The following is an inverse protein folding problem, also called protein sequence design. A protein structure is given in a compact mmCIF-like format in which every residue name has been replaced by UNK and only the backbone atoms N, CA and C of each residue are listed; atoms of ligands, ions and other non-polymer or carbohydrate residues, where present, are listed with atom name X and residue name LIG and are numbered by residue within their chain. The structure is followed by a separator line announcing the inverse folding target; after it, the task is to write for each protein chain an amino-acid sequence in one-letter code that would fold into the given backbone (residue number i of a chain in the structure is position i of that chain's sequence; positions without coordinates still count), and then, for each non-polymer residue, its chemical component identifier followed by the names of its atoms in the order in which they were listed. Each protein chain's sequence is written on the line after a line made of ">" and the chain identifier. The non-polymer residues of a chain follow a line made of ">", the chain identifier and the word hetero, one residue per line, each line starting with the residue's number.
data_IF_016073968406
#
_entry.id   IF_016073968406
#
_cell.length_a   1.000
_cell.length_b   1.000
_cell.length_c   1.000
_cell.angle_alpha   90.00
_cell.angle_beta   90.00
_cell.angle_gamma   90.00
#
_symmetry.space_group_name_H-M   'P 1'
#
loop_
_entity.id
_entity.type
_entity.pdbx_description
1 polymer ?
#
# COMPACT_ATOMS: atom_id res chain seq x y z
N UNK A 1 -2.93 6.26 10.02
CA UNK A 1 -2.18 5.61 8.90
C UNK A 1 -2.96 6.95 8.07
N UNK A 2 -1.26 7.72 6.93
CA UNK A 2 -1.52 8.31 5.59
C UNK A 2 -0.52 7.50 4.72
N UNK A 3 -0.96 8.43 3.51
CA UNK A 3 -0.27 8.15 1.93
C UNK A 3 0.08 8.75 0.88
N UNK A 4 -0.25 8.91 -0.34
CA UNK A 4 0.04 10.04 -0.99
C UNK A 4 0.10 11.83 -0.43
N UNK A 5 -1.05 11.56 0.30
CA UNK A 5 -1.39 13.01 1.07
C UNK A 5 -0.01 13.36 1.71
N UNK A 6 0.43 12.90 2.30
CA UNK A 6 1.17 13.86 3.55
C UNK A 6 2.24 15.06 2.89
N UNK A 7 2.35 15.60 3.54
CA UNK A 7 3.08 16.79 4.06
C UNK A 7 3.65 16.92 4.80
N UNK A 8 4.95 18.12 4.35
CA UNK A 8 5.84 18.25 5.90
C UNK A 8 4.71 19.16 6.87
N UNK A 9 3.93 20.04 6.19
CA UNK A 9 3.01 21.04 7.30
C UNK A 9 2.39 19.86 7.58
N UNK A 10 2.08 18.79 7.87
CA UNK A 10 0.76 17.98 8.47
C UNK A 10 1.75 17.32 9.72
N UNK A 11 3.33 17.61 9.51
CA UNK A 11 3.98 16.98 10.53
C UNK A 11 4.19 18.10 11.87
N UNK A 12 3.94 19.21 11.40
CA UNK A 12 3.75 20.49 12.60
C UNK A 12 2.39 21.01 13.20
N UNK A 13 2.50 21.77 14.30
CA UNK A 13 1.72 22.55 14.66
C UNK A 13 0.70 23.42 13.36
N UNK A 14 -0.50 23.10 13.35
CA UNK A 14 -1.40 24.09 12.33
C UNK A 14 -2.14 25.27 13.49
N UNK A 15 -2.11 26.36 13.13
CA UNK A 15 -2.70 27.25 13.92
C UNK A 15 -3.89 28.01 12.91
N UNK A 16 -5.06 27.86 13.67
CA UNK A 16 -6.57 28.46 12.85
C UNK A 16 -6.71 29.46 13.36
N UNK A 17 -6.59 30.56 12.91
CA UNK A 17 -6.75 31.97 13.25
C UNK A 17 -8.19 32.52 13.45
N UNK A 18 -9.18 31.54 12.98
CA UNK A 18 -10.52 31.56 13.62
C UNK A 18 -10.94 31.30 14.57
N UNK A 19 -10.58 30.47 14.81
CA UNK A 19 -10.79 29.64 16.48
C UNK A 19 -9.79 29.65 17.38
N UNK A 20 -8.43 30.05 16.71
CA UNK A 20 -7.44 30.73 17.85
C UNK A 20 -6.80 29.68 18.48
N UNK A 21 -6.88 28.05 17.97
CA UNK A 21 -6.23 26.98 18.29
C UNK A 21 -5.36 26.52 17.58
N UNK A 22 -4.80 25.27 18.36
CA UNK A 22 -3.56 24.39 17.35
C UNK A 22 -4.18 23.21 17.28
N UNK A 23 -3.96 23.12 15.64
CA UNK A 23 -4.04 21.67 15.48
C UNK A 23 -2.66 20.76 15.38
N UNK A 24 -2.74 19.83 16.52
CA UNK A 24 -1.73 18.87 16.68
C UNK A 24 -1.59 18.10 15.26
N UNK A 25 -0.28 17.84 14.94
CA UNK A 25 0.60 17.33 14.08
C UNK A 25 0.05 15.86 13.75
N UNK A 26 0.23 15.66 12.78
CA UNK A 26 -0.40 13.86 13.05
C UNK A 26 0.32 12.64 13.57
N UNK A 27 1.89 12.82 13.95
CA UNK A 27 2.42 12.38 15.09
C UNK A 27 2.27 12.53 15.84
N UNK A 28 2.11 13.46 16.69
CA UNK A 28 1.85 14.00 17.86
C UNK A 28 0.35 13.38 18.12
N UNK A 29 -0.90 13.10 17.54
CA UNK A 29 -1.87 12.39 16.99
C UNK A 29 -1.68 11.13 17.52
N UNK A 30 -0.65 10.50 17.35
CA UNK A 30 -0.16 9.01 17.02
C UNK A 30 0.81 8.78 18.27
N UNK A 31 0.94 9.27 19.61
CA UNK A 31 1.50 9.40 20.80
C UNK A 31 1.34 7.92 21.41
N UNK A 32 1.94 7.07 21.32
CA UNK A 32 1.58 5.91 22.30
C UNK A 32 1.46 4.82 21.26
N UNK A 33 1.46 5.25 20.12
CA UNK A 33 0.68 4.20 18.92
C UNK A 33 1.75 3.65 17.92
N UNK A 34 0.99 3.51 16.68
CA UNK A 34 1.37 3.30 15.21
C UNK A 34 1.21 4.11 14.48
N UNK A 35 2.24 4.99 13.75
CA UNK A 35 2.01 5.83 12.90
C UNK A 35 2.41 5.29 11.28
N UNK A 36 1.71 5.21 10.32
CA UNK A 36 2.19 3.99 9.12
C UNK A 36 1.62 5.15 7.73
N UNK A 37 3.25 5.54 7.20
CA UNK A 37 3.50 6.15 6.01
C UNK A 37 3.31 5.45 4.79
N UNK A 38 2.19 5.28 3.80
CA UNK A 38 1.88 4.18 3.15
C UNK A 38 2.16 4.95 1.85
N UNK A 39 2.95 4.14 0.68
CA UNK A 39 2.65 4.31 -0.88
C UNK A 39 4.24 5.23 -0.23
N UNK A 40 5.02 5.37 0.76
CA UNK A 40 6.22 6.30 0.73
C UNK A 40 7.05 6.84 -0.93
N UNK A 41 7.00 7.72 -1.34
CA UNK A 41 8.08 8.12 -2.21
C UNK A 41 6.92 8.57 -3.53
N UNK A 42 5.22 8.51 -2.99
CA UNK A 42 4.34 9.04 -3.76
C UNK A 42 3.81 10.23 -3.40
N UNK A 43 4.47 10.69 -2.22
CA UNK A 43 4.02 12.16 -1.96
C UNK A 43 4.63 13.26 -2.58
N UNK A 44 3.81 14.27 -2.61
CA UNK A 44 4.31 15.61 -3.29
C UNK A 44 5.64 16.02 -2.74
N UNK A 45 6.22 15.63 -1.89
CA UNK A 45 7.19 15.93 -1.00
C UNK A 45 8.07 14.67 -1.30
N UNK A 46 9.41 15.01 -1.60
CA UNK A 46 10.84 14.28 -1.35
C UNK A 46 10.62 13.22 -0.63
N UNK A 47 10.82 11.72 -0.56
CA UNK A 47 10.79 11.54 0.60
C UNK A 47 11.88 11.47 1.78
N UNK A 48 12.95 12.11 1.33
CA UNK A 48 14.35 12.35 2.07
C UNK A 48 14.00 13.12 2.97
N UNK A 49 13.11 14.34 2.73
CA UNK A 49 12.76 15.26 3.04
C UNK A 49 11.70 15.04 4.29
N UNK A 50 10.49 14.39 4.19
CA UNK A 50 9.95 13.26 5.16
C UNK A 50 10.63 12.78 6.09
N UNK A 51 11.44 11.45 5.91
CA UNK A 51 12.56 11.40 6.63
C UNK A 51 13.26 11.90 7.52
N UNK A 52 14.43 13.16 6.90
CA UNK A 52 14.44 13.96 7.64
C UNK A 52 14.27 14.72 8.83
N UNK A 53 12.81 14.65 8.83
CA UNK A 53 11.97 15.39 9.47
C UNK A 53 11.87 14.72 11.19
N UNK A 54 11.75 13.14 10.42
CA UNK A 54 11.85 12.06 11.95
C UNK A 54 12.88 12.10 12.44
N UNK A 55 14.20 12.01 11.80
CA UNK A 55 15.81 11.89 12.05
C UNK A 55 15.85 12.37 13.92
N UNK A 56 15.62 13.15 13.81
CA UNK A 56 15.74 13.82 15.80
C UNK A 56 14.66 13.34 16.23
N UNK A 57 13.69 13.31 15.72
CA UNK A 57 12.04 12.36 17.10
C UNK A 57 12.76 11.01 16.81
N UNK A 58 13.11 10.44 15.87
CA UNK A 58 13.49 8.96 15.99
C UNK A 58 14.80 8.60 16.79
N UNK A 59 15.38 9.36 16.84
CA UNK A 59 17.00 9.83 17.45
C UNK A 59 16.75 9.76 19.15
N UNK A 60 16.28 10.60 19.40
CA UNK A 60 15.87 11.33 20.72
C UNK A 60 14.94 10.74 21.78
N UNK A 61 13.97 10.73 21.22
CA UNK A 61 12.87 10.46 21.66
C UNK A 61 11.90 11.96 22.04
N UNK A 62 12.37 12.78 21.39
CA UNK A 62 11.13 13.84 21.86
C UNK A 62 11.16 14.66 20.13
N UNK A 63 10.22 15.61 20.07
CA UNK A 63 10.16 16.18 18.93
C UNK A 63 10.02 17.93 19.38
N UNK A 64 10.08 18.67 18.70
CA UNK A 64 10.48 20.26 18.88
C UNK A 64 9.07 20.91 17.77
N UNK A 65 8.43 21.56 18.59
CA UNK A 65 7.61 21.66 17.91
C UNK A 65 7.40 23.12 18.43
N UNK A 66 6.89 24.47 16.99
CA UNK A 66 6.99 26.17 16.86
C UNK A 66 5.20 26.39 17.16
N UNK A 67 5.60 26.86 17.90
CA UNK A 67 3.87 28.15 17.82
C UNK A 67 3.84 28.85 16.78
N UNK A 68 3.60 29.66 16.57
CA UNK A 68 2.91 30.89 15.89
C UNK A 68 4.07 32.19 16.16
N UNK A 69 4.07 32.36 17.34
CA UNK A 69 4.87 33.08 18.34
C UNK A 69 6.77 32.80 17.75
N UNK A 70 6.59 31.65 17.23
CA UNK A 70 8.35 30.95 17.30
C UNK A 70 8.58 30.61 18.29
N UNK A 71 7.76 30.61 19.85
CA UNK A 71 8.34 29.98 20.71
C UNK A 71 8.42 27.97 20.46
N UNK A 72 8.99 27.61 21.15
CA UNK A 72 9.43 26.22 20.58
C UNK A 72 9.26 25.56 21.85
N UNK A 73 8.74 24.28 21.91
CA UNK A 73 8.73 23.71 23.06
C UNK A 73 9.23 21.76 22.57
N UNK A 74 9.40 21.19 23.40
CA UNK A 74 9.48 19.73 23.61
C UNK A 74 8.38 18.98 23.68
N UNK A 75 8.36 17.85 23.06
CA UNK A 75 6.96 16.86 22.99
C UNK A 75 7.46 15.50 23.05
N UNK A 76 6.98 14.41 24.22
CA UNK A 76 7.61 12.69 23.88
C UNK A 76 7.17 12.55 22.46
N UNK A 77 8.06 12.10 21.67
CA UNK A 77 8.11 11.01 20.71
C UNK A 77 8.07 9.45 21.26
N UNK A 78 7.26 8.88 21.28
CA UNK A 78 7.08 7.80 21.62
C UNK A 78 6.00 6.84 20.68
N UNK A 79 6.14 7.47 19.40
CA UNK A 79 5.31 6.49 18.45
C UNK A 79 6.08 5.47 17.14
N UNK A 80 5.49 4.42 17.34
CA UNK A 80 5.85 3.14 16.23
C UNK A 80 5.88 3.90 14.78
N UNK A 81 6.95 4.56 14.08
CA UNK A 81 6.86 4.89 12.72
C UNK A 81 7.20 3.96 12.04
N UNK A 82 6.12 3.49 11.30
CA UNK A 82 6.11 2.04 10.07
C UNK A 82 6.14 2.65 8.75
N UNK A 83 7.19 2.60 8.01
CA UNK A 83 7.41 2.84 6.36
C UNK A 83 6.79 1.89 5.36
N UNK A 84 5.54 1.76 4.22
CA UNK A 84 5.54 1.10 3.03
C UNK A 84 6.12 1.67 1.98
N UNK A 85 6.48 0.90 1.32
CA UNK A 85 6.81 1.62 0.07
C UNK A 85 6.76 0.21 -1.50
N UNK A 86 6.73 0.76 -2.17
CA UNK A 86 7.28 -0.30 -3.39
C UNK A 86 8.96 -0.12 -3.98
N UNK A 87 9.21 0.89 -3.80
CA UNK A 87 10.78 1.31 -4.08
C UNK A 87 11.68 0.74 -3.10
N UNK A 88 12.88 0.05 -3.51
CA UNK A 88 13.68 -0.29 -2.86
C UNK A 88 14.49 0.39 -1.81
N UNK A 89 14.87 0.42 -0.80
CA UNK A 89 14.91 1.26 0.16
C UNK A 89 16.56 2.42 -0.13
N UNK A 90 17.25 1.75 -0.83
CA UNK A 90 18.49 2.59 -1.23
C UNK A 90 17.96 4.04 -2.48
N UNK A 91 17.02 3.86 -2.88
CA UNK A 91 16.34 4.70 -4.25
C UNK A 91 15.79 5.65 -3.31
N UNK A 92 15.18 5.84 -1.93
CA UNK A 92 14.42 6.83 -1.44
C UNK A 92 15.14 7.39 -0.05
N UNK A 93 16.18 6.36 0.62
CA UNK A 93 17.11 7.05 1.80
C UNK A 93 18.34 6.89 1.43
N UNK A 94 19.01 7.72 2.00
CA UNK A 94 20.58 7.48 2.24
C UNK A 94 20.94 7.11 3.49
N UNK A 95 22.42 6.53 3.42
CA UNK A 95 22.71 5.94 4.36
C UNK A 95 22.54 6.51 6.13
N UNK A 96 22.19 7.96 6.20
CA UNK A 96 22.21 8.25 7.50
C UNK A 96 20.10 8.38 7.82
N UNK A 97 19.62 7.68 7.29
CA UNK A 97 18.33 7.38 7.21
C UNK A 97 18.05 5.83 7.56
N UNK A 98 18.74 5.23 6.55
CA UNK A 98 18.84 3.74 6.52
C UNK A 98 19.24 3.14 8.07
N UNK A 99 20.42 3.78 8.98
CA UNK A 99 20.94 3.55 9.89
C UNK A 99 19.44 3.52 11.11
N UNK A 100 19.17 4.60 10.91
CA UNK A 100 17.54 4.70 11.69
C UNK A 100 16.61 4.35 11.75
N UNK A 101 15.95 3.37 10.37
CA UNK A 101 15.31 2.32 10.27
C UNK A 101 15.85 0.98 10.80
N UNK A 102 15.58 0.82 12.14
CA UNK A 102 16.14 -0.88 12.33
C UNK A 102 15.67 -1.65 11.65
N UNK A 103 14.18 -1.72 11.15
CA UNK A 103 13.95 -3.25 11.05
C UNK A 103 13.55 -3.35 9.24
N UNK A 104 14.07 -3.46 8.48
CA UNK A 104 13.38 -3.70 7.24
C UNK A 104 13.40 -5.22 6.61
N UNK A 105 12.12 -5.11 6.05
CA UNK A 105 11.49 -6.27 6.12
C UNK A 105 10.75 -6.57 4.08
N UNK A 106 11.31 -7.10 3.95
CA UNK A 106 10.97 -7.27 2.45
C UNK A 106 10.08 -8.46 1.98
N UNK A 107 9.13 -7.92 2.02
CA UNK A 107 7.60 -8.92 1.61
C UNK A 107 7.70 -8.97 0.07
N UNK A 108 8.16 -9.95 -0.51
CA UNK A 108 7.90 -10.98 -1.87
C UNK A 108 6.64 -11.16 -2.87
N UNK A 109 6.44 -11.24 -3.73
CA UNK A 109 5.07 -11.99 -4.00
C UNK A 109 5.02 -13.68 -3.34
N UNK A 110 3.62 -14.16 -3.88
CA UNK A 110 3.60 -15.07 -3.44
C UNK A 110 4.19 -16.48 -4.44
N UNK A 111 4.80 -17.26 -3.58
CA UNK A 111 4.94 -18.66 -4.46
C UNK A 111 3.71 -19.16 -5.58
N UNK A 112 3.36 -19.87 -6.48
CA UNK A 112 2.22 -20.12 -7.13
C UNK A 112 1.95 -21.12 -6.16
N UNK A 113 2.29 -22.10 -4.90
CA UNK A 113 1.49 -22.81 -4.07
C UNK A 113 0.53 -22.08 -3.40
N UNK A 114 1.10 -20.87 -2.85
CA UNK A 114 0.83 -19.79 -1.91
C UNK A 114 -0.56 -18.75 -2.76
N UNK A 115 0.04 -18.29 -3.47
CA UNK A 115 -1.22 -18.03 -4.35
C UNK A 115 -2.71 -19.13 -4.62
N UNK A 116 -2.33 -20.12 -5.13
CA UNK A 116 -3.59 -21.12 -5.43
C UNK A 116 -4.24 -21.00 -4.17
N UNK A 117 -3.24 -21.36 -2.55
CA UNK A 117 -4.14 -21.11 -1.09
C UNK A 117 -4.57 -19.51 -1.04
N UNK A 118 -4.36 -18.93 -1.13
CA UNK A 118 -4.91 -17.63 -1.50
C UNK A 118 -6.41 -17.67 -2.34
N UNK A 119 -6.25 -18.14 -3.36
CA UNK A 119 -7.30 -17.97 -4.36
C UNK A 119 -8.26 -18.87 -3.89
N UNK A 120 -8.42 -20.06 -3.26
CA UNK A 120 -9.26 -21.08 -2.62
C UNK A 120 -9.91 -20.19 -1.59
N UNK A 121 -9.28 -19.76 -0.83
CA UNK A 121 -9.52 -19.03 0.69
C UNK A 121 -10.40 -17.74 -0.10
N UNK A 122 -9.83 -16.85 -0.91
CA UNK A 122 -10.86 -15.84 -1.49
C UNK A 122 -12.10 -16.65 -2.27
N UNK A 123 -12.03 -17.42 -2.68
CA UNK A 123 -13.11 -18.06 -3.69
C UNK A 123 -14.38 -18.33 -2.78
N UNK A 124 -13.21 -19.37 -1.76
CA UNK A 124 -14.16 -19.65 -0.48
C UNK A 124 -15.38 -18.46 0.20
N UNK A 125 -14.95 -17.54 -0.07
CA UNK A 125 -14.95 -16.22 0.69
C UNK A 125 -16.39 -15.81 -0.04
N UNK A 126 -15.78 -15.91 -1.28
CA UNK A 126 -16.87 -14.89 -2.19
C UNK A 126 -17.62 -16.04 -2.76
N UNK A 127 -17.94 -16.98 -2.59
CA UNK A 127 -18.58 -18.64 -3.25
C UNK A 127 -18.55 -18.87 -4.52
N UNK A 128 -17.31 -18.65 -4.90
CA UNK A 128 -17.64 -19.04 -6.26
C UNK A 128 -16.53 -20.27 -6.56
N UNK A 129 -16.93 -21.16 -7.31
CA UNK A 129 -16.96 -22.76 -6.99
C UNK A 129 -15.88 -22.37 -8.50
N UNK A 130 -14.50 -23.38 -7.51
CA UNK A 130 -13.27 -23.66 -8.28
C UNK A 130 -13.13 -24.84 -9.01
N UNK A 131 -13.04 -25.17 -10.36
CA UNK A 131 -12.38 -26.33 -11.12
C UNK A 131 -11.35 -27.05 -11.53
N UNK A 132 -10.94 -27.51 -11.53
CA UNK A 132 -9.37 -28.49 -12.08
C UNK A 132 -9.25 -27.53 -13.37
N UNK A 133 -9.51 -27.87 -14.29
CA UNK A 133 -9.84 -27.21 -15.61
C UNK A 133 -9.33 -25.62 -15.77
N UNK A 134 -10.35 -24.92 -14.86
CA UNK A 134 -10.05 -23.50 -15.00
C UNK A 134 -8.73 -23.12 -14.31
N UNK A 135 -8.75 -23.75 -13.08
CA UNK A 135 -7.29 -23.72 -12.64
C UNK A 135 -5.77 -23.69 -13.66
N UNK A 136 -6.37 -25.16 -13.83
CA UNK A 136 -4.77 -25.35 -15.20
C UNK A 136 -4.65 -24.05 -16.00
N UNK A 137 -5.84 -23.71 -16.62
CA UNK A 137 -6.24 -22.61 -17.59
C UNK A 137 -5.34 -21.34 -17.34
N UNK A 138 -5.76 -21.12 -15.90
CA UNK A 138 -4.77 -20.11 -15.38
C UNK A 138 -3.27 -20.20 -14.92
N UNK A 139 -3.30 -21.15 -14.82
CA UNK A 139 -1.48 -21.13 -14.77
C UNK A 139 -1.02 -21.43 -15.94
N UNK A 140 -1.56 -22.51 -16.71
CA UNK A 140 -0.69 -22.95 -17.81
C UNK A 140 -0.91 -21.74 -19.04
N UNK A 141 -2.01 -20.84 -19.16
CA UNK A 141 -2.35 -20.23 -20.31
C UNK A 141 -2.16 -19.00 -19.90
N UNK A 142 -2.68 -18.47 -19.05
CA UNK A 142 -2.50 -17.35 -18.27
C UNK A 142 -0.84 -16.88 -17.95
N UNK A 143 -0.54 -17.16 -16.78
CA UNK A 143 0.22 -16.77 -16.04
C UNK A 143 1.82 -16.94 -16.68
N UNK A 144 1.69 -18.23 -17.60
CA UNK A 144 3.18 -17.70 -18.62
C UNK A 144 3.13 -16.34 -19.37
N UNK A 145 2.16 -15.79 -20.12
CA UNK A 145 2.17 -14.63 -20.40
C UNK A 145 2.90 -13.54 -19.50
N UNK A 146 2.80 -13.45 -18.16
CA UNK A 146 2.93 -12.68 -17.51
C UNK A 146 4.75 -13.21 -16.60
N UNK A 147 5.86 -14.46 -16.92
CA UNK A 147 6.78 -14.89 -16.85
C UNK A 147 6.23 -15.70 -14.95
N UNK A 148 5.34 -16.09 -15.13
CA UNK A 148 4.24 -16.75 -13.74
C UNK A 148 5.29 -15.85 -12.60
N UNK A 149 4.87 -14.45 -12.91
CA UNK A 149 4.62 -12.90 -11.64
C UNK A 149 3.40 -13.69 -10.71
N UNK A 150 3.51 -13.94 -9.74
CA UNK A 150 2.05 -14.45 -8.98
C UNK A 150 2.00 -13.01 -7.36
N UNK A 151 1.07 -12.14 -7.48
CA UNK A 151 1.12 -11.27 -6.81
C UNK A 151 -0.60 -11.81 -6.00
N UNK A 152 -0.40 -10.86 -4.62
CA UNK A 152 -1.57 -11.23 -3.58
C UNK A 152 -3.12 -10.84 -3.97
N UNK A 153 -2.89 -9.57 -4.80
CA UNK A 153 -4.23 -8.82 -5.54
C UNK A 153 -4.84 -9.78 -6.35
N UNK A 154 -4.34 -10.13 -6.96
CA UNK A 154 -4.57 -11.55 -8.61
C UNK A 154 -6.14 -12.15 -8.09
N UNK A 155 -5.46 -12.68 -7.13
CA UNK A 155 -6.93 -13.75 -6.50
C UNK A 155 -8.09 -12.80 -5.98
N UNK A 156 -8.35 -11.71 -5.36
CA UNK A 156 -8.99 -10.82 -5.12
C UNK A 156 -9.59 -10.34 -6.34
N UNK A 157 -8.60 -9.77 -7.02
CA UNK A 157 -9.34 -8.70 -8.11
C UNK A 157 -9.94 -10.13 -9.98
N UNK A 158 -9.26 -11.02 -10.02
CA UNK A 158 -9.60 -12.31 -10.98
C UNK A 158 -11.12 -12.63 -10.72
N UNK A 159 -11.35 -13.13 -9.37
CA UNK A 159 -12.73 -13.12 -8.43
C UNK A 159 -13.81 -12.18 -8.64
N UNK A 160 -13.15 -10.73 -8.39
CA UNK A 160 -14.48 -9.94 -8.58
C UNK A 160 -14.61 -9.47 -10.08
N UNK A 161 -13.94 -9.57 -11.03
CA UNK A 161 -13.78 -9.20 -12.24
C UNK A 161 -15.02 -10.32 -12.32
N UNK A 162 -14.54 -11.70 -12.26
CA UNK A 162 -15.71 -13.20 -12.97
C UNK A 162 -16.90 -12.86 -12.22
N UNK A 163 -17.00 -12.20 -10.55
CA UNK A 163 -18.77 -12.31 -9.81
C UNK A 163 -19.05 -11.11 -10.82
N UNK A 164 -18.83 -9.94 -11.08
CA UNK A 164 -19.08 -8.20 -11.94
C UNK A 164 -19.70 -9.16 -13.24
N UNK A 165 -18.91 -10.08 -14.41
CA UNK A 165 -19.53 -10.80 -15.43
C UNK A 165 -20.23 -11.61 -15.18
N UNK A 166 -20.85 -12.27 -14.18
CA UNK A 166 -21.43 -13.32 -13.77
C UNK A 166 -22.85 -12.89 -13.37
N UNK A 167 -22.69 -11.45 -12.90
CA UNK A 167 -23.41 -10.52 -12.34
C UNK A 167 -24.51 -9.59 -13.60
N UNK A 168 -23.53 -9.07 -14.68
CA UNK A 168 -24.21 -8.67 -15.57
C UNK A 168 -25.08 -9.40 -16.39
N UNK A 169 -24.43 -10.64 -16.92
CA UNK A 169 -24.86 -11.67 -17.50
C UNK A 169 -26.32 -12.62 -16.98
N UNK A 170 -26.47 -12.31 -15.57
CA UNK A 170 -27.46 -13.04 -15.15
C UNK A 170 -27.28 -15.04 -14.87
N UNK A 171 -25.69 -14.91 -14.71
CA UNK A 171 -24.97 -16.65 -14.59
C UNK A 171 -24.88 -16.74 -13.19
N UNK A 172 -24.87 -18.25 -12.50
CA UNK A 172 -24.25 -18.26 -11.81
C UNK A 172 -23.10 -17.87 -11.37
N UNK A 173 -22.01 -17.73 -10.13
CA UNK A 173 -20.80 -17.66 -9.97
C UNK A 173 -20.05 -18.61 -10.34
N UNK A 174 -19.22 -19.19 -11.58
CA UNK A 174 -18.10 -20.11 -11.44
C UNK A 174 -16.66 -19.16 -12.34
N UNK A 175 -15.91 -19.98 -12.00
CA UNK A 175 -14.54 -19.84 -12.54
C UNK A 175 -14.52 -20.68 -13.72
N UNK A 176 -14.98 -20.08 -15.33
CA UNK A 176 -14.54 -20.59 -16.36
C UNK A 176 -13.43 -20.37 -16.93
N UNK A 177 -12.53 -21.10 -17.98
CA UNK A 177 -11.47 -20.24 -19.04
C UNK A 177 -11.84 -18.98 -19.47
N UNK A 178 -13.12 -18.98 -20.35
CA UNK A 178 -13.60 -17.67 -21.04
C UNK A 178 -13.64 -16.40 -19.83
N UNK A 179 -14.44 -17.02 -18.57
CA UNK A 179 -14.51 -15.46 -17.70
C UNK A 179 -13.14 -15.26 -16.96
N UNK A 180 -11.95 -16.13 -17.18
CA UNK A 180 -10.83 -15.88 -16.72
C UNK A 180 -10.37 -15.09 -17.77
N UNK A 181 -10.45 -14.95 -19.09
CA UNK A 181 -9.81 -14.53 -20.34
C UNK A 181 -10.06 -13.33 -20.32
N UNK A 182 -11.68 -13.25 -20.12
CA UNK A 182 -12.09 -11.36 -19.72
C UNK A 182 -11.61 -10.90 -18.78
N UNK A 183 -11.39 -11.14 -17.33
CA UNK A 183 -11.49 -10.72 -16.52
C UNK A 183 -9.61 -10.60 -16.48
N UNK A 184 -8.52 -11.14 -16.93
CA UNK A 184 -7.12 -11.10 -17.11
C UNK A 184 -6.89 -10.10 -17.90
N UNK A 185 -7.62 -9.55 -19.14
CA UNK A 185 -7.56 -8.72 -19.71
C UNK A 185 -7.93 -7.26 -19.13
N UNK A 186 -8.63 -7.41 -18.48
CA UNK A 186 -8.86 -5.83 -17.32
C UNK A 186 -7.56 -5.87 -15.89
N UNK A 187 -6.65 -6.95 -15.73
CA UNK A 187 -5.72 -6.54 -15.24
C UNK A 187 -4.19 -6.83 -15.75
N UNK A 188 -4.42 -6.70 -17.47
CA UNK A 188 -3.41 -6.29 -18.06
C UNK A 188 -4.18 -5.80 -19.23
N UNK A 189 -3.55 -4.69 -19.77
CA UNK A 189 -3.94 -3.97 -20.44
C UNK A 189 -2.90 -4.16 -21.16
N UNK A 190 -3.19 -4.52 -22.75
CA UNK A 190 -1.84 -5.16 -23.22
C UNK A 190 -2.09 -3.13 -24.49
N UNK A 191 -0.84 -2.84 -24.61
CA UNK A 191 -0.58 -1.56 -25.40
C UNK A 191 -1.37 -1.36 -26.64
N UNK A 192 -1.39 -2.18 -27.20
CA UNK A 192 -2.61 -2.57 -28.31
C UNK A 192 -3.88 -2.12 -28.09
N UNK A 193 -4.29 -2.27 -27.37
CA UNK A 193 -5.67 -2.26 -26.48
C UNK A 193 -6.44 -0.74 -26.16
N UNK A 194 -4.96 -0.18 -26.23
CA UNK A 194 -5.54 2.02 -26.09
C UNK A 194 -6.05 2.09 -27.68
N UNK A 195 -7.01 2.35 -27.37
CA UNK A 195 -7.81 2.95 -28.95
C UNK A 195 -7.64 4.33 -29.12
N UNK A 196 -7.03 5.36 -29.58
CA UNK A 196 -7.03 6.61 -29.58
C UNK A 196 -8.22 7.54 -29.76
#
# INVERSE_FOLDING_TARGET
>A
MTGGELTLSMLDLNYNAVSRTYQASLQLKSTGGVFIVDDLGRQDEPPQALINRWIVPMEMGYDILALQSGEKFEVPFDTLVVFSTNFHPNKIFDQAALRRIFFKVKIDGPTQDQFLKILAMVARKKKVPLDEKSLLHLLKVKYPTIQNVFANYHANFLLDQIIAICEFEGIPYQMRPDLIDRAWQNLYVDEEDIVH
#
